data_IF_227329097892
#
_entry.id   IF_227329097892
#
_cell.length_a   1.000
_cell.length_b   1.000
_cell.length_c   1.000
_cell.angle_alpha   90.00
_cell.angle_beta   90.00
_cell.angle_gamma   90.00
#
_symmetry.space_group_name_H-M   'P 1'
#
loop_
_entity.id
_entity.type
_entity.pdbx_description
1 polymer ?
#
# COMPACT_ATOMS: atom_id res chain seq x y z
N UNK A 1 -1.76 -3.67 7.43
CA UNK A 1 -0.96 -4.78 7.90
C UNK A 1 -1.20 -5.45 8.64
N UNK A 2 -1.60 -5.37 9.82
CA UNK A 2 -2.22 -6.29 10.49
C UNK A 2 -3.05 -7.61 10.27
N UNK A 3 -3.99 -6.97 9.28
CA UNK A 3 -4.45 -7.92 7.98
C UNK A 3 -3.83 -8.98 7.77
N UNK A 4 -2.19 -8.51 7.12
CA UNK A 4 -1.19 -9.54 6.29
C UNK A 4 -0.53 -10.21 7.35
N UNK A 5 -0.07 -9.92 8.53
CA UNK A 5 0.68 -10.59 10.10
C UNK A 5 0.07 -11.62 10.58
N UNK A 6 -1.62 -11.51 10.29
CA UNK A 6 -2.48 -12.44 10.74
C UNK A 6 -2.44 -13.58 9.39
N UNK A 7 -2.47 -13.29 8.28
CA UNK A 7 -3.04 -14.22 7.22
C UNK A 7 -1.56 -14.13 6.23
N UNK A 8 -0.47 -14.55 6.46
CA UNK A 8 0.83 -13.72 5.84
C UNK A 8 0.86 -14.88 4.29
N UNK A 9 0.45 -15.84 4.42
CA UNK A 9 0.14 -16.75 2.77
C UNK A 9 -0.40 -15.47 2.16
N UNK A 10 -0.83 -14.53 2.59
CA UNK A 10 -1.33 -13.09 1.73
C UNK A 10 -0.80 -12.36 1.24
N UNK A 11 0.33 -11.81 2.19
CA UNK A 11 1.26 -11.43 2.20
C UNK A 11 2.24 -11.44 0.67
N UNK A 12 2.64 -12.67 0.13
CA UNK A 12 3.53 -12.87 -0.97
C UNK A 12 2.63 -12.67 -2.14
N UNK A 13 1.21 -12.57 -2.31
CA UNK A 13 0.25 -12.66 -3.10
C UNK A 13 -0.51 -11.04 -3.23
N UNK A 14 0.31 -10.10 -2.31
CA UNK A 14 -0.10 -8.95 -2.40
C UNK A 14 1.23 -7.52 -2.44
N UNK A 15 2.48 -8.37 -1.63
CA UNK A 15 3.71 -7.47 -1.77
C UNK A 15 4.04 -6.99 -3.29
N UNK A 16 2.80 -7.21 -4.56
CA UNK A 16 3.52 -6.79 -5.70
C UNK A 16 2.70 -5.59 -5.97
N UNK A 17 1.47 -5.66 -4.96
CA UNK A 17 0.52 -4.42 -5.48
C UNK A 17 0.26 -3.46 -4.71
N UNK A 18 1.47 -3.55 -3.50
CA UNK A 18 1.40 -2.27 -2.27
C UNK A 18 3.15 -2.10 -2.33
N UNK A 19 3.41 -0.61 -3.34
CA UNK A 19 4.48 -0.37 -3.14
C UNK A 19 4.76 0.68 -1.24
N UNK A 20 6.14 0.34 -0.69
CA UNK A 20 5.95 0.70 0.70
C UNK A 20 6.59 2.03 0.78
N UNK A 21 6.51 3.07 -0.26
CA UNK A 21 6.79 4.32 -0.35
C UNK A 21 4.99 4.92 0.02
N UNK A 22 4.22 4.30 -0.57
CA UNK A 22 2.36 4.00 -0.42
C UNK A 22 2.12 3.98 1.29
N UNK A 23 2.66 3.60 2.06
CA UNK A 23 2.54 3.70 3.59
C UNK A 23 2.83 4.41 4.45
N UNK A 24 1.98 5.45 4.81
CA UNK A 24 1.56 6.62 5.86
C UNK A 24 2.14 6.91 6.98
N UNK A 25 2.03 5.39 7.29
CA UNK A 25 2.08 4.79 8.85
C UNK A 25 3.65 4.31 9.56
N UNK A 26 4.32 4.71 10.36
CA UNK A 26 5.57 4.24 10.32
C UNK A 26 5.50 2.57 11.21
N UNK A 27 4.77 2.28 11.77
CA UNK A 27 4.27 0.92 12.20
C UNK A 27 3.87 0.09 10.63
N UNK A 28 3.26 0.81 10.04
CA UNK A 28 3.16 -0.20 8.75
C UNK A 28 4.26 -0.32 7.76
N UNK A 29 4.86 0.51 7.85
CA UNK A 29 6.30 0.09 7.27
C UNK A 29 7.17 -0.74 8.18
N UNK A 30 7.30 -0.19 9.63
CA UNK A 30 7.84 -1.57 10.03
C UNK A 30 7.52 -2.89 10.16
N UNK A 31 6.18 -3.14 9.86
CA UNK A 31 5.97 -4.58 9.81
C UNK A 31 5.75 -5.12 8.33
N UNK A 32 5.74 -4.10 7.61
CA UNK A 32 6.19 -4.63 5.79
C UNK A 32 7.84 -4.96 5.82
N UNK A 33 8.44 -4.00 6.41
CA UNK A 33 9.77 -4.69 6.93
C UNK A 33 10.32 -6.13 7.16
N UNK A 34 9.27 -6.46 8.58
CA UNK A 34 9.55 -7.43 9.04
C UNK A 34 8.58 -9.11 8.25
N UNK A 35 7.77 -8.48 7.54
CA UNK A 35 7.03 -9.71 6.73
C UNK A 35 7.97 -9.89 5.44
N UNK A 36 8.58 -8.86 5.23
CA UNK A 36 9.70 -9.14 3.65
C UNK A 36 10.82 -9.55 3.84
N UNK A 37 11.28 -9.54 5.17
CA UNK A 37 12.41 -10.53 5.72
C UNK A 37 11.95 -11.86 6.46
N UNK A 38 11.11 -11.63 6.69
CA UNK A 38 10.75 -12.93 7.29
C UNK A 38 10.64 -14.00 6.02
N UNK A 39 9.53 -13.09 4.84
CA UNK A 39 9.50 -14.01 3.50
C UNK A 39 10.63 -14.32 2.78
N UNK A 40 11.52 -13.53 3.17
CA UNK A 40 12.90 -13.32 2.33
C UNK A 40 13.81 -14.77 3.06
N UNK A 41 13.56 -14.94 4.24
CA UNK A 41 14.23 -16.21 4.88
C UNK A 41 13.83 -17.25 5.07
N UNK A 42 12.30 -17.83 4.38
CA UNK A 42 11.03 -18.93 4.63
C UNK A 42 10.96 -19.37 5.96
N UNK A 43 11.01 -18.11 7.02
CA UNK A 43 10.57 -17.89 8.17
C UNK A 43 9.51 -17.01 8.97
N UNK A 44 9.22 -17.20 9.61
CA UNK A 44 7.69 -16.96 10.27
C UNK A 44 5.64 -17.16 9.99
N UNK A 45 6.14 -18.89 10.19
CA UNK A 45 5.36 -19.45 10.35
C UNK A 45 4.67 -19.54 11.24
N UNK A 46 5.11 -19.24 12.48
CA UNK A 46 4.65 -19.52 13.64
C UNK A 46 4.82 -17.53 14.28
N UNK A 47 3.76 -17.68 15.26
CA UNK A 47 3.96 -16.12 15.79
C UNK A 47 4.84 -15.76 16.24
N UNK A 48 5.79 -16.39 17.36
CA UNK A 48 6.61 -16.21 18.09
C UNK A 48 7.68 -15.78 17.53
N UNK A 49 8.09 -16.10 16.24
CA UNK A 49 9.11 -15.75 15.12
C UNK A 49 8.92 -14.32 14.49
N UNK A 50 7.97 -13.93 14.43
CA UNK A 50 7.09 -12.11 14.09
C UNK A 50 7.52 -11.87 15.25
N UNK A 51 7.32 -12.27 15.98
CA UNK A 51 6.89 -10.98 17.44
C UNK A 51 8.84 -11.09 18.19
N UNK A 52 9.20 -12.13 17.41
CA UNK A 52 10.67 -12.11 17.97
C UNK A 52 11.86 -10.81 16.95
N UNK A 53 11.01 -10.41 15.95
CA UNK A 53 11.38 -9.24 14.60
C UNK A 53 11.07 -8.39 15.15
N UNK A 54 10.38 -7.77 16.38
CA UNK A 54 9.98 -6.44 15.82
C UNK A 54 10.72 -5.83 17.32
N UNK A 55 11.13 -4.88 17.08
CA UNK A 55 12.12 -4.10 17.98
C UNK A 55 11.10 -2.97 18.92
N UNK A 56 10.26 -2.63 18.42
CA UNK A 56 9.34 -1.65 18.87
C UNK A 56 8.23 -2.18 19.81
N UNK A 57 8.42 -1.77 21.13
CA UNK A 57 7.57 -1.86 22.30
C UNK A 57 5.65 -1.96 21.48
N UNK A 58 5.61 -0.84 21.17
CA UNK A 58 4.23 -0.52 20.93
C UNK A 58 3.49 -1.56 19.86
N UNK A 59 3.93 -1.38 18.54
CA UNK A 59 4.21 -2.19 17.61
C UNK A 59 4.40 -3.83 17.79
N UNK A 60 5.11 -4.35 18.94
CA UNK A 60 4.87 -5.34 19.41
C UNK A 60 3.54 -6.06 19.70
N UNK A 61 3.61 -5.14 20.92
CA UNK A 61 2.11 -5.30 21.43
C UNK A 61 0.82 -5.12 20.97
N UNK A 62 0.71 -4.15 19.36
CA UNK A 62 -0.28 -4.72 18.69
C UNK A 62 -0.50 -5.51 17.45
N UNK A 63 0.66 -6.27 17.39
CA UNK A 63 0.75 -7.50 16.55
C UNK A 63 0.81 -8.97 17.37
N UNK A 64 1.01 -8.27 18.89
CA UNK A 64 0.45 -9.77 19.40
C UNK A 64 -0.77 -9.96 19.97
N UNK A 65 -1.57 -8.51 20.36
CA UNK A 65 -2.98 -8.90 20.56
C UNK A 65 -3.78 -8.98 19.05
N UNK A 66 -3.31 -8.74 18.16
CA UNK A 66 -4.03 -9.18 16.80
C UNK A 66 -4.21 -10.34 16.62
N UNK A 67 -2.99 -11.45 17.12
CA UNK A 67 -3.31 -13.02 16.56
C UNK A 67 -4.27 -13.45 17.53
N UNK A 68 -5.03 -12.87 18.63
CA UNK A 68 -6.08 -13.40 19.04
C UNK A 68 -7.79 -12.62 18.73
N UNK A 69 -7.33 -11.52 17.98
CA UNK A 69 -8.78 -10.71 17.29
C UNK A 69 -9.12 -11.88 16.28
N UNK A 70 -10.37 -11.96 16.39
CA UNK A 70 -11.31 -12.99 15.12
C UNK A 70 -11.41 -12.03 13.93
N UNK A 71 -11.92 -10.51 14.36
CA UNK A 71 -11.80 -9.70 12.81
C UNK A 71 -10.50 -9.96 11.94
N UNK A 72 -9.82 -10.44 11.87
CA UNK A 72 -8.25 -10.60 10.96
C UNK A 72 -8.76 -11.81 10.19
N UNK A 73 -9.36 -12.59 10.66
CA UNK A 73 -9.72 -13.83 10.33
C UNK A 73 -11.12 -13.85 9.03
N UNK A 74 -11.78 -12.78 9.27
CA UNK A 74 -13.60 -12.59 8.60
C UNK A 74 -12.92 -11.89 7.48
N UNK A 75 -12.71 -13.06 6.26
CA UNK A 75 -13.08 -12.37 4.88
C UNK A 75 -11.24 -11.70 4.85
N UNK A 76 -10.58 -12.17 4.92
CA UNK A 76 -9.36 -11.35 5.45
C UNK A 76 -8.64 -10.61 3.72
N UNK A 77 -9.30 -11.44 2.56
CA UNK A 77 -8.39 -11.26 1.19
C UNK A 77 -9.77 -10.14 0.43
N UNK A 78 -10.97 -9.68 1.20
CA UNK A 78 -11.94 -8.79 1.11
C UNK A 78 -11.16 -7.66 1.56
N UNK A 79 -11.27 -7.48 2.78
CA UNK A 79 -10.51 -6.32 3.27
C UNK A 79 -9.10 -6.34 3.18
N UNK A 80 -8.31 -7.49 2.29
CA UNK A 80 -7.34 -7.27 2.07
C UNK A 80 -6.92 -5.79 0.82
N UNK A 81 -8.19 -6.33 -0.02
CA UNK A 81 -8.57 -6.16 -1.57
C UNK A 81 -8.40 -4.52 -1.32
N UNK A 82 -9.86 -4.32 -0.65
CA UNK A 82 -10.21 -3.19 -0.36
C UNK A 82 -8.91 -1.98 0.35
N UNK A 83 -8.29 -2.47 1.13
CA UNK A 83 -7.23 -1.47 1.97
C UNK A 83 -6.22 -1.05 0.74
N UNK A 84 -5.75 -1.88 0.46
CA UNK A 84 -4.46 -2.13 -0.79
C UNK A 84 -5.14 -0.73 -2.13
N UNK A 85 -6.31 -1.18 -2.79
CA UNK A 85 -7.17 -0.37 -3.59
C UNK A 85 -7.15 1.14 -3.02
N UNK A 86 -7.47 0.72 -1.83
CA UNK A 86 -7.52 2.72 -0.89
C UNK A 86 -6.29 3.22 -0.96
N UNK A 87 -5.27 2.33 -0.75
CA UNK A 87 -3.99 3.12 0.01
C UNK A 87 -3.37 3.56 -1.78
N UNK A 88 -3.56 2.93 -2.64
CA UNK A 88 -3.44 2.90 -4.23
C UNK A 88 -3.84 4.02 -4.84
N UNK A 89 -5.21 4.13 -4.59
CA UNK A 89 -5.72 5.45 -4.84
C UNK A 89 -5.11 6.36 -4.04
N UNK A 90 -5.22 6.55 -2.75
CA UNK A 90 -4.41 7.77 -2.19
C UNK A 90 -3.05 8.59 -2.73
N UNK A 91 -2.07 7.34 -3.26
CA UNK A 91 -0.80 7.51 -4.04
C UNK A 91 -1.21 8.20 -5.61
N UNK A 92 -2.31 7.29 -6.22
CA UNK A 92 -2.49 8.15 -7.56
C UNK A 92 -2.92 9.50 -7.34
N UNK A 93 -3.86 9.54 -6.39
CA UNK A 93 -4.39 11.27 -5.66
C UNK A 93 -3.28 12.28 -5.48
N UNK A 94 -1.83 11.95 -4.81
CA UNK A 94 -0.84 12.67 -4.93
C UNK A 94 -0.35 12.56 -6.18
N UNK A 95 -0.02 11.76 -6.73
CA UNK A 95 0.40 11.98 -7.85
C UNK A 95 -0.02 12.72 -8.89
N UNK A 96 -1.56 12.54 -8.95
CA UNK A 96 -2.25 13.50 -10.11
C UNK A 96 -1.85 15.01 -9.76
N UNK A 97 -1.92 15.23 -8.10
CA UNK A 97 -1.91 16.59 -7.80
C UNK A 97 -0.17 17.39 -8.21
N UNK A 98 0.94 16.40 -8.18
CA UNK A 98 2.05 16.70 -8.47
C UNK A 98 1.91 17.02 -9.90
N UNK A 99 1.56 16.18 -11.03
CA UNK A 99 1.61 16.12 -12.11
C UNK A 99 0.77 17.58 -12.46
N UNK A 100 -0.74 17.82 -12.30
CA UNK A 100 -1.03 18.91 -12.15
C UNK A 100 -0.22 20.30 -12.00
N UNK A 101 0.66 19.99 -10.74
CA UNK A 101 1.42 21.22 -10.51
C UNK A 101 3.18 21.56 -11.47
N UNK A 102 3.80 20.37 -11.89
CA UNK A 102 4.09 20.50 -12.75
C UNK A 102 3.99 20.57 -14.78
N UNK A 103 2.84 20.29 -15.00
CA UNK A 103 1.87 21.19 -16.08
C UNK A 103 1.63 22.62 -15.47
N UNK A 104 1.08 22.92 -14.82
CA UNK A 104 0.67 24.89 -14.50
C UNK A 104 2.34 25.67 -14.60
N UNK A 105 3.36 24.89 -14.35
CA UNK A 105 4.59 25.12 -14.07
C UNK A 105 5.38 25.08 -15.33
N UNK A 106 5.30 23.83 -16.47
CA UNK A 106 5.40 24.18 -17.89
C UNK A 106 4.92 24.86 -18.19
N UNK A 107 3.96 25.23 -18.46
CA UNK A 107 2.83 25.70 -19.29
C UNK A 107 3.47 27.58 -19.25
N UNK A 108 3.80 27.76 -18.04
CA UNK A 108 4.64 28.88 -17.49
C UNK A 108 5.64 29.56 -17.84
N UNK A 109 6.25 28.50 -18.00
CA UNK A 109 8.10 28.92 -17.83
C UNK A 109 9.06 28.50 -19.77
N UNK A 110 7.67 28.10 -19.79
CA UNK A 110 8.16 27.87 -21.42
C UNK A 110 8.95 26.64 -21.56
N UNK A 111 8.72 25.43 -21.03
CA UNK A 111 9.02 23.87 -21.12
C UNK A 111 9.03 23.65 -22.66
N UNK A 112 10.42 22.90 -23.24
CA UNK A 112 9.67 22.33 -24.90
C UNK A 112 8.48 21.55 -24.77
N UNK A 113 7.45 21.29 -25.81
CA UNK A 113 6.69 20.33 -25.98
C UNK A 113 6.80 19.64 -25.42
N UNK A 114 8.10 18.62 -25.62
CA UNK A 114 7.83 17.36 -25.53
C UNK A 114 8.17 16.78 -23.76
N UNK A 115 8.26 17.79 -23.01
CA UNK A 115 8.01 17.45 -21.77
C UNK A 115 6.66 17.59 -21.44
N UNK A 116 5.88 18.70 -21.88
CA UNK A 116 4.28 18.73 -21.45
C UNK A 116 3.60 17.21 -22.34
N UNK A 117 4.10 16.89 -23.28
CA UNK A 117 2.94 15.74 -23.94
C UNK A 117 3.41 14.04 -22.64
N UNK A 118 5.04 14.67 -22.36
CA UNK A 118 4.68 13.59 -21.32
C UNK A 118 3.75 13.49 -20.04
N UNK A 119 3.83 14.76 -20.05
CA UNK A 119 3.16 15.12 -18.47
C UNK A 119 2.00 14.53 -18.39
N UNK A 120 0.95 15.16 -19.72
CA UNK A 120 -0.37 15.11 -20.27
C UNK A 120 -0.47 13.14 -20.81
N UNK A 121 0.49 12.65 -21.11
CA UNK A 121 -0.15 11.20 -21.33
C UNK A 121 0.19 10.81 -20.03
N UNK A 122 1.02 10.92 -18.70
CA UNK A 122 1.34 10.49 -17.83
C UNK A 122 -0.34 10.73 -16.72
N UNK A 123 -0.97 12.20 -16.73
CA UNK A 123 -2.00 12.91 -16.28
C UNK A 123 -3.31 11.86 -17.09
N UNK A 124 -3.39 11.28 -18.27
CA UNK A 124 -4.46 10.04 -18.60
C UNK A 124 -4.43 8.93 -17.97
N UNK A 125 -3.36 8.75 -17.72
CA UNK A 125 -2.55 7.32 -17.13
C UNK A 125 -3.51 7.28 -15.81
N UNK A 126 -2.82 8.76 -15.11
CA UNK A 126 -3.24 8.80 -13.56
C UNK A 126 -4.54 8.44 -13.24
N UNK A 127 -5.47 9.64 -14.50
CA UNK A 127 -7.25 9.66 -14.41
C UNK A 127 -7.81 8.20 -14.68
N UNK A 128 -7.41 7.01 -15.42
CA UNK A 128 -7.75 6.09 -15.75
C UNK A 128 -7.58 5.21 -14.41
N UNK A 129 -6.33 5.29 -13.84
CA UNK A 129 -6.11 4.36 -13.01
C UNK A 129 -7.05 4.55 -11.49
N UNK A 130 -7.28 5.70 -11.32
CA UNK A 130 -8.07 6.14 -10.08
C UNK A 130 -9.90 5.98 -10.40
N UNK A 131 -10.14 5.89 -11.76
CA UNK A 131 -11.31 5.31 -12.23
C UNK A 131 -11.29 3.82 -11.61
N UNK A 132 -10.31 3.52 -12.44
CA UNK A 132 -10.32 2.04 -12.19
C UNK A 132 -10.81 1.53 -10.73
N UNK A 133 -9.93 2.30 -9.86
CA UNK A 133 -9.63 1.73 -8.09
C UNK A 133 -11.05 2.43 -7.89
N UNK A 134 -11.82 3.72 -8.11
CA UNK A 134 -13.26 4.04 -7.41
C UNK A 134 -14.33 3.22 -7.48
N UNK A 135 -14.33 2.60 -9.09
CA UNK A 135 -14.94 1.92 -9.22
C UNK A 135 -15.32 0.30 -8.37
N UNK A 136 -13.89 -0.38 -8.54
CA UNK A 136 -13.63 -1.56 -7.33
C UNK A 136 -14.13 -1.19 -6.14
N UNK A 137 -13.50 0.15 -5.51
CA UNK A 137 -14.06 0.19 -4.28
C UNK A 137 -15.52 0.40 -4.08
N UNK A 138 -16.46 0.67 -5.09
CA UNK A 138 -17.80 1.20 -5.17
C UNK A 138 -18.36 -0.60 -5.60
N UNK A 139 -17.82 -1.26 -6.14
CA UNK A 139 -18.29 -3.28 -6.36
C UNK A 139 -17.85 -3.73 -5.03
N UNK A 140 -17.39 -3.26 -3.76
CA UNK A 140 -17.04 -4.09 -2.45
C UNK A 140 -17.75 -3.62 -1.49
N UNK A 141 -18.52 -2.48 -1.76
CA UNK A 141 -19.80 -2.11 -0.83
C UNK A 141 -21.02 -2.97 -0.71
#
# INVERSE_FOLDING_TARGET
MLTLVNNRELYLQTRYKLAVEDLEDAEAVALYDVLEEAAREDVGKHDEYILQMIEDPQLYSDVASSFAREEFKLAPQKVLNEAVNRIQLRAYEKKRMSNKRLLDISLHDGTEDEGIEDLLREKTEIDAKIAELKKALEQDI
#
